data_IF_610691116945
#
_entry.id   IF_610691116945
#
_cell.length_a   1.000
_cell.length_b   1.000
_cell.length_c   1.000
_cell.angle_alpha   90.00
_cell.angle_beta   90.00
_cell.angle_gamma   90.00
#
_symmetry.space_group_name_H-M   'P 1'
#
loop_
_entity.id
_entity.type
_entity.pdbx_description
1 polymer ?
#
# COMPACT_ATOMS: atom_id res chain seq x y z
N UNK A 1 -44.20 43.00 53.47
CA UNK A 1 -42.55 43.23 53.54
C UNK A 1 -41.68 41.93 52.95
N UNK A 2 -40.85 42.41 51.87
CA UNK A 2 -39.82 41.84 51.37
C UNK A 2 -39.99 40.31 50.52
N UNK A 3 -40.10 40.12 49.43
CA UNK A 3 -40.31 39.20 48.24
C UNK A 3 -38.73 39.38 47.78
N UNK A 4 -37.51 38.17 47.98
CA UNK A 4 -36.69 37.89 47.36
C UNK A 4 -36.81 37.44 45.97
N UNK A 5 -36.02 37.41 45.38
CA UNK A 5 -36.05 37.06 43.41
C UNK A 5 -34.61 35.90 43.79
N UNK A 6 -35.25 34.95 43.35
CA UNK A 6 -34.46 34.15 42.62
C UNK A 6 -34.39 33.64 41.33
N UNK A 7 -33.62 34.61 40.74
CA UNK A 7 -33.75 34.18 39.07
C UNK A 7 -31.89 33.99 38.70
N UNK A 8 -31.87 33.07 37.90
CA UNK A 8 -30.21 32.65 37.55
C UNK A 8 -30.09 31.11 37.13
N UNK A 9 -30.00 31.10 36.00
CA UNK A 9 -28.62 30.59 35.21
C UNK A 9 -29.21 29.50 35.04
N UNK A 10 -29.64 28.65 33.70
CA UNK A 10 -29.32 27.65 32.65
C UNK A 10 -29.43 27.65 31.71
N UNK A 11 -27.91 28.25 31.06
CA UNK A 11 -27.27 28.43 29.68
C UNK A 11 -25.76 28.89 29.89
N UNK A 12 -25.27 27.42 29.77
CA UNK A 12 -23.77 27.65 29.05
C UNK A 12 -22.96 26.44 29.57
N UNK A 13 -23.77 25.24 28.88
CA UNK A 13 -22.66 24.08 29.01
C UNK A 13 -22.97 23.03 27.60
N UNK A 14 -23.53 23.69 26.53
CA UNK A 14 -23.36 22.92 25.24
C UNK A 14 -22.59 22.97 24.25
N UNK A 15 -21.98 24.33 24.20
CA UNK A 15 -20.84 24.61 23.35
C UNK A 15 -19.29 23.98 23.36
N UNK A 16 -18.84 23.26 24.35
CA UNK A 16 -17.90 22.76 24.16
C UNK A 16 -17.49 21.60 23.88
N UNK A 17 -18.47 20.67 23.72
CA UNK A 17 -18.00 19.27 23.18
C UNK A 17 -17.91 18.95 20.92
N UNK A 18 -18.41 20.50 21.19
CA UNK A 18 -18.59 20.32 19.15
C UNK A 18 -17.70 20.77 18.69
N UNK A 19 -16.54 21.64 19.21
CA UNK A 19 -15.03 21.78 18.69
C UNK A 19 -14.28 20.94 18.48
N UNK A 20 -14.05 19.97 19.47
CA UNK A 20 -12.99 18.87 19.50
C UNK A 20 -13.75 17.55 17.80
N UNK A 21 -14.45 17.82 17.46
CA UNK A 21 -14.73 17.32 16.47
C UNK A 21 -14.59 17.97 15.20
N UNK A 22 -14.67 18.93 15.51
CA UNK A 22 -14.24 20.03 14.38
C UNK A 22 -13.09 20.34 13.98
N UNK A 23 -12.43 20.53 14.41
CA UNK A 23 -10.90 19.89 14.77
C UNK A 23 -10.11 18.99 14.39
N UNK A 24 -10.62 18.06 14.90
CA UNK A 24 -10.39 16.83 14.28
C UNK A 24 -10.45 16.38 12.78
N UNK A 25 -11.83 17.04 12.70
CA UNK A 25 -12.21 16.58 11.20
C UNK A 25 -11.29 17.45 9.96
N UNK A 26 -10.92 19.05 10.42
CA UNK A 26 -10.02 19.86 9.45
C UNK A 26 -8.70 18.93 9.66
N UNK A 27 -8.07 18.61 10.51
CA UNK A 27 -6.84 17.93 10.89
C UNK A 27 -6.72 16.59 9.87
N UNK A 28 -8.14 15.95 9.81
CA UNK A 28 -7.71 14.61 8.58
C UNK A 28 -8.12 15.06 6.95
N UNK A 29 -8.95 16.22 6.74
CA UNK A 29 -8.52 16.90 5.73
C UNK A 29 -7.23 17.64 4.94
N UNK A 30 -6.58 17.98 6.38
CA UNK A 30 -4.94 19.05 6.45
C UNK A 30 -3.99 16.94 5.96
N UNK A 31 -4.38 15.98 6.48
CA UNK A 31 -3.22 15.26 6.35
C UNK A 31 -3.70 14.57 5.22
N UNK A 32 -5.08 14.57 4.49
CA UNK A 32 -5.17 13.92 3.38
C UNK A 32 -4.56 15.04 2.25
N UNK A 33 -4.52 16.14 2.19
CA UNK A 33 -3.73 16.88 1.16
C UNK A 33 -2.43 16.74 1.66
N UNK A 34 -1.47 16.62 2.78
CA UNK A 34 -0.22 16.36 2.70
C UNK A 34 0.16 15.16 1.78
N UNK A 35 -0.77 14.03 1.78
CA UNK A 35 -0.65 12.46 1.52
C UNK A 35 -0.86 12.90 -0.11
N UNK A 36 -2.09 13.68 -0.46
CA UNK A 36 -1.79 14.14 -1.78
C UNK A 36 -1.01 14.82 -2.60
N UNK A 37 -0.15 15.75 -1.69
CA UNK A 37 0.91 16.50 -2.05
C UNK A 37 2.21 15.75 -2.23
N UNK A 38 2.67 14.81 -1.36
CA UNK A 38 3.50 13.69 -1.17
C UNK A 38 4.18 14.33 0.19
N UNK A 39 3.74 15.07 0.86
CA UNK A 39 4.65 15.36 2.28
C UNK A 39 4.27 14.08 3.12
N UNK A 40 4.72 12.60 2.68
CA UNK A 40 3.93 12.01 4.05
C UNK A 40 4.75 11.98 5.40
N UNK A 41 6.05 12.77 5.36
CA UNK A 41 6.65 12.68 6.69
C UNK A 41 5.80 13.62 7.41
N UNK A 42 5.05 14.76 6.88
CA UNK A 42 4.21 15.51 8.15
C UNK A 42 2.82 14.83 8.08
N UNK A 43 2.48 14.48 7.09
CA UNK A 43 1.24 13.39 7.04
C UNK A 43 0.67 12.43 8.06
N UNK A 44 2.19 11.84 8.11
CA UNK A 44 2.10 10.64 9.50
C UNK A 44 2.36 10.91 10.60
N UNK A 45 2.78 12.15 10.60
CA UNK A 45 3.23 12.78 11.90
C UNK A 45 1.87 13.35 12.40
N UNK A 46 0.93 14.18 12.03
CA UNK A 46 -0.05 14.61 12.06
C UNK A 46 -1.07 13.82 11.93
N UNK A 47 -0.93 13.03 11.44
CA UNK A 47 -2.50 11.49 11.43
C UNK A 47 -2.14 11.05 12.99
N UNK A 48 -1.09 10.73 13.22
CA UNK A 48 -1.05 9.48 14.27
C UNK A 48 -1.25 9.96 15.89
N UNK A 49 -1.31 11.77 15.38
CA UNK A 49 -1.58 12.99 16.15
C UNK A 49 -2.98 12.46 17.16
N UNK A 50 -3.77 12.24 15.54
CA UNK A 50 -5.32 12.30 15.57
C UNK A 50 -5.61 11.49 16.79
N UNK A 51 -4.88 10.34 16.80
CA UNK A 51 -5.61 9.04 17.49
C UNK A 51 -7.13 8.34 17.56
N UNK A 52 -7.41 8.10 16.14
CA UNK A 52 -8.37 7.37 16.08
C UNK A 52 -8.34 6.94 14.67
N UNK A 53 -9.49 5.72 14.68
CA UNK A 53 -9.11 4.94 13.31
C UNK A 53 -8.55 5.45 12.08
N UNK A 54 -9.44 6.70 12.22
CA UNK A 54 -8.40 7.08 10.52
C UNK A 54 -7.42 7.92 10.43
N UNK A 55 -7.08 8.53 11.88
CA UNK A 55 -5.53 8.84 12.09
C UNK A 55 -4.92 7.91 11.89
N UNK A 56 -4.98 6.67 12.42
CA UNK A 56 -3.84 5.37 12.26
C UNK A 56 -3.99 5.07 11.20
N UNK A 57 -4.48 4.93 10.36
CA UNK A 57 -5.35 4.44 8.93
C UNK A 57 -4.21 5.46 8.04
N UNK A 58 -4.29 6.91 8.17
CA UNK A 58 -3.67 7.85 7.18
C UNK A 58 -2.06 7.30 7.45
N UNK A 59 -2.01 7.56 8.45
CA UNK A 59 -0.20 7.50 8.88
C UNK A 59 0.19 6.05 8.49
N UNK A 60 -0.61 4.67 8.80
CA UNK A 60 -0.32 3.50 7.96
C UNK A 60 -0.13 3.98 6.50
N UNK A 61 -0.84 4.41 5.89
CA UNK A 61 -1.06 4.65 4.58
C UNK A 61 0.68 5.74 3.91
N UNK A 62 0.85 6.80 4.71
CA UNK A 62 1.77 7.65 4.13
C UNK A 62 3.07 6.99 4.45
N UNK A 63 3.30 5.83 5.49
CA UNK A 63 4.17 5.29 5.67
C UNK A 63 4.26 4.34 4.77
N UNK A 64 3.50 3.52 4.38
CA UNK A 64 3.18 2.42 3.29
C UNK A 64 3.34 3.12 1.75
N UNK A 65 3.26 4.80 1.55
CA UNK A 65 3.40 5.29 0.24
C UNK A 65 5.21 5.37 0.22
N UNK A 66 5.64 6.19 1.27
CA UNK A 66 7.08 6.53 1.59
C UNK A 66 7.76 5.15 1.08
N UNK A 67 7.81 3.63 2.10
CA UNK A 67 8.75 2.45 1.92
C UNK A 67 8.40 2.06 0.36
N UNK A 68 7.23 1.90 -0.40
CA UNK A 68 6.78 2.08 -1.82
C UNK A 68 7.67 2.74 -2.93
N UNK A 69 7.87 4.00 -2.05
CA UNK A 69 8.85 4.90 -3.44
C UNK A 69 10.35 4.81 -3.03
N UNK A 70 10.07 4.01 -1.89
CA UNK A 70 12.09 3.98 -1.23
C UNK A 70 12.50 5.28 -0.58
N UNK A 71 11.53 6.22 0.26
CA UNK A 71 11.54 7.31 0.71
C UNK A 71 12.29 7.31 2.04
N UNK A 72 12.16 5.78 2.41
CA UNK A 72 12.70 6.18 4.14
C UNK A 72 13.97 4.68 4.20
N UNK A 73 14.72 5.25 5.23
CA UNK A 73 15.80 4.58 5.39
C UNK A 73 15.06 3.11 6.54
N UNK A 74 15.98 1.88 6.87
CA UNK A 74 15.58 1.02 7.88
C UNK A 74 14.36 0.36 7.40
N UNK A 75 14.21 0.45 6.32
CA UNK A 75 12.79 -0.22 5.83
C UNK A 75 12.27 -1.36 6.51
N UNK A 76 12.87 -2.60 6.91
CA UNK A 76 12.11 -3.08 7.97
C UNK A 76 11.35 -2.32 9.13
N UNK A 77 12.09 -1.62 9.58
CA UNK A 77 11.59 -0.79 10.56
C UNK A 77 10.23 0.06 10.32
N UNK A 78 10.41 0.82 9.69
CA UNK A 78 9.46 0.98 9.01
C UNK A 78 8.70 0.69 8.27
N UNK A 79 8.43 -0.74 7.62
CA UNK A 79 7.37 -1.76 7.64
C UNK A 79 6.75 -2.10 8.96
N UNK A 80 6.94 -2.84 9.67
CA UNK A 80 6.83 -2.80 11.01
C UNK A 80 5.81 -2.34 11.50
N UNK A 81 6.37 -0.91 11.79
CA UNK A 81 5.83 0.83 12.08
C UNK A 81 4.68 0.87 11.51
N UNK A 82 4.27 0.72 10.77
CA UNK A 82 3.57 0.57 8.94
C UNK A 82 1.84 -0.01 9.66
N UNK A 83 2.27 -1.58 9.59
CA UNK A 83 2.06 -2.93 10.37
C UNK A 83 1.20 -2.74 11.66
N UNK A 84 2.07 -1.95 12.43
CA UNK A 84 1.73 -1.79 13.79
C UNK A 84 0.33 -0.45 13.79
N UNK A 85 0.55 0.56 12.95
CA UNK A 85 -0.39 1.95 12.77
C UNK A 85 -2.11 1.34 11.96
N UNK A 86 -1.12 0.30 10.73
CA UNK A 86 -2.98 0.03 10.32
C UNK A 86 -3.29 -1.47 11.26
N UNK A 87 -2.59 -2.08 12.42
CA UNK A 87 -3.46 -2.81 13.30
C UNK A 87 -4.09 -1.76 14.39
N UNK A 88 -3.55 -0.39 14.58
CA UNK A 88 -4.07 -0.45 15.72
C UNK A 88 -5.65 0.60 14.73
N UNK A 89 -5.34 1.12 13.99
CA UNK A 89 -6.33 1.35 13.26
C UNK A 89 -7.92 0.57 12.56
N UNK A 90 -7.54 -0.56 12.71
CA UNK A 90 -8.39 -2.11 13.02
C UNK A 90 -9.12 -2.64 13.93
N UNK A 91 -7.90 -1.78 15.23
CA UNK A 91 -8.60 -2.24 16.89
C UNK A 91 -9.69 -1.54 16.91
N UNK A 92 -9.29 -0.16 16.60
CA UNK A 92 -11.13 0.91 16.69
C UNK A 92 -11.95 0.59 15.78
N UNK A 93 -11.75 0.46 14.55
CA UNK A 93 -12.40 0.06 13.11
C UNK A 93 -12.18 -1.13 12.53
N UNK A 94 -12.67 -2.83 12.90
CA UNK A 94 -12.36 -3.89 12.79
C UNK A 94 -12.84 -4.09 11.30
N UNK A 95 -13.92 -3.18 10.48
CA UNK A 95 -14.70 -3.21 9.28
C UNK A 95 -13.93 -2.91 8.25
N UNK A 96 -13.15 -1.39 8.55
CA UNK A 96 -12.59 -0.60 7.58
C UNK A 96 -11.72 -1.36 6.33
N UNK A 97 -12.20 -1.57 5.48
CA UNK A 97 -11.24 -1.84 4.06
C UNK A 97 -10.32 -1.53 4.28
N UNK A 98 -10.02 0.05 4.03
CA UNK A 98 -9.06 1.24 4.05
C UNK A 98 -7.67 0.53 4.87
N UNK A 99 -8.00 0.88 5.91
CA UNK A 99 -7.08 0.31 7.42
C UNK A 99 -7.05 -1.77 6.96
N UNK A 100 -7.80 -2.07 6.66
CA UNK A 100 -7.29 -3.50 6.49
C UNK A 100 -6.47 -3.76 5.54
N UNK A 101 -6.45 -2.78 3.68
CA UNK A 101 -5.80 -2.80 2.74
C UNK A 101 -4.30 -2.60 3.19
N UNK A 102 -3.75 -1.52 4.19
CA UNK A 102 -2.41 -0.95 4.69
C UNK A 102 -2.21 -2.26 5.44
N UNK A 103 -2.96 -2.53 6.26
CA UNK A 103 -2.34 -3.95 7.07
C UNK A 103 -1.75 -4.75 6.26
N UNK A 104 -2.11 -5.34 5.23
CA UNK A 104 -1.70 -6.28 4.13
C UNK A 104 -0.51 -6.24 3.47
N UNK A 105 -0.84 -5.02 3.26
CA UNK A 105 0.23 -4.32 2.31
C UNK A 105 1.89 -3.79 3.49
N UNK A 106 1.45 -3.92 4.20
CA UNK A 106 2.74 -3.27 5.14
C UNK A 106 3.30 -4.51 5.77
N UNK A 107 2.07 -5.75 6.23
CA UNK A 107 2.86 -7.22 6.63
C UNK A 107 3.55 -7.75 5.24
N UNK A 108 3.25 -7.55 3.66
CA UNK A 108 4.10 -7.81 2.55
C UNK A 108 5.32 -7.30 2.42
N UNK A 109 5.34 -6.30 2.48
CA UNK A 109 6.42 -5.05 3.31
C UNK A 109 7.58 -6.01 4.39
N UNK A 110 7.25 -6.27 5.57
CA UNK A 110 7.76 -6.93 6.71
C UNK A 110 8.42 -8.15 6.39
N UNK A 111 7.75 -8.51 5.40
CA UNK A 111 7.58 -10.32 5.17
C UNK A 111 8.85 -9.93 3.95
N UNK A 112 9.13 -9.42 2.80
CA UNK A 112 9.95 -8.87 1.92
C UNK A 112 11.31 -8.08 2.64
N UNK A 113 11.17 -7.59 3.68
CA UNK A 113 12.30 -7.10 4.03
C UNK A 113 12.73 -7.27 5.57
N UNK A 114 12.60 -8.31 5.90
CA UNK A 114 12.68 -9.37 7.10
C UNK A 114 14.00 -10.37 6.17
N UNK A 115 15.26 -10.48 6.59
CA UNK A 115 16.30 -11.54 6.14
C UNK A 115 15.68 -12.92 5.73
N UNK A 116 15.86 -13.55 4.97
CA UNK A 116 14.97 -14.71 4.49
C UNK A 116 15.06 -16.22 5.62
N UNK A 117 16.22 -15.62 6.18
CA UNK A 117 16.30 -17.00 6.93
C UNK A 117 15.18 -17.10 8.43
N UNK A 118 15.25 -15.44 8.72
CA UNK A 118 14.20 -15.01 9.42
C UNK A 118 13.12 -15.26 9.32
N UNK A 119 12.50 -14.95 7.90
CA UNK A 119 11.35 -14.70 7.33
C UNK A 119 10.38 -16.53 7.29
N UNK A 120 11.47 -17.19 6.55
CA UNK A 120 11.35 -18.83 6.48
C UNK A 120 11.08 -19.38 8.29
N UNK A 121 11.91 -18.86 9.14
CA UNK A 121 11.80 -19.90 10.24
C UNK A 121 10.43 -19.08 10.71
N UNK A 122 10.37 -17.83 10.89
CA UNK A 122 8.61 -17.36 11.22
C UNK A 122 7.35 -17.95 10.52
N UNK A 123 8.21 -18.49 9.31
CA UNK A 123 6.70 -18.64 7.71
C UNK A 123 6.22 -17.29 7.55
N UNK A 124 6.72 -16.08 7.54
CA UNK A 124 6.36 -14.57 7.19
C UNK A 124 5.28 -14.87 6.07
N UNK A 125 6.16 -15.72 4.90
CA UNK A 125 5.57 -15.61 3.61
C UNK A 125 3.98 -16.32 3.48
N UNK A 126 4.25 -17.87 4.26
CA UNK A 126 2.61 -17.64 4.47
C UNK A 126 1.42 -17.24 5.67
N UNK A 127 1.99 -16.44 6.24
CA UNK A 127 1.38 -15.93 7.01
C UNK A 127 0.86 -14.56 6.37
N UNK A 128 1.47 -13.98 5.34
CA UNK A 128 1.09 -12.77 4.62
C UNK A 128 -0.05 -13.63 3.93
N UNK A 129 0.35 -14.66 2.99
CA UNK A 129 -0.78 -15.15 2.22
C UNK A 129 -1.70 -15.72 2.40
N UNK A 130 -1.72 -16.28 3.71
CA UNK A 130 -3.14 -16.31 4.33
C UNK A 130 -3.87 -14.74 5.10
N UNK A 131 -3.09 -13.69 5.01
CA UNK A 131 -3.69 -12.19 5.69
C UNK A 131 -4.09 -11.86 3.85
N UNK A 132 -3.66 -11.99 3.04
CA UNK A 132 -3.96 -11.70 1.58
C UNK A 132 -5.36 -12.48 0.95
N UNK A 133 -5.39 -13.61 1.34
CA UNK A 133 -6.32 -14.79 1.05
C UNK A 133 -7.58 -14.58 1.97
N UNK A 134 -7.78 -14.07 3.06
CA UNK A 134 -8.83 -13.40 3.58
C UNK A 134 -9.01 -12.38 3.17
N UNK A 135 -7.93 -11.44 3.19
CA UNK A 135 -9.00 -10.03 2.72
C UNK A 135 -9.48 -9.83 1.44
N UNK A 136 -9.18 -11.30 0.43
CA UNK A 136 -9.24 -11.50 -1.28
C UNK A 136 -11.11 -12.01 -1.04
N UNK A 137 -11.24 -12.89 0.14
CA UNK A 137 -12.63 -13.36 0.51
C UNK A 137 -13.40 -12.71 0.80
N UNK A 138 -13.48 -11.43 1.81
CA UNK A 138 -14.15 -10.46 1.90
C UNK A 138 -14.30 -9.67 1.09
N UNK A 139 -13.39 -9.15 -0.21
CA UNK A 139 -13.43 -8.41 -1.26
C UNK A 139 -13.01 -8.73 -2.61
N UNK A 140 -13.80 -9.74 -3.04
CA UNK A 140 -13.37 -10.49 -3.91
C UNK A 140 -13.10 -9.85 -5.40
N UNK A 141 -14.09 -9.07 -5.74
CA UNK A 141 -14.31 -7.92 -6.98
C UNK A 141 -13.38 -6.60 -6.84
N UNK A 142 -12.24 -6.85 -5.72
CA UNK A 142 -11.36 -5.50 -5.55
C UNK A 142 -9.97 -5.75 -6.41
N UNK A 143 -9.86 -4.49 -7.07
CA UNK A 143 -8.37 -5.31 -7.93
C UNK A 143 -7.22 -4.95 -7.39
N UNK A 144 -7.02 -4.49 -6.06
CA UNK A 144 -6.50 -4.20 -5.19
C UNK A 144 -5.71 -5.48 -4.30
N UNK A 145 -7.31 -6.39 -3.59
CA UNK A 145 -6.85 -7.46 -3.04
C UNK A 145 -6.70 -8.53 -3.76
N UNK A 146 -7.09 -8.65 -5.28
CA UNK A 146 -6.54 -9.58 -6.12
C UNK A 146 -5.08 -9.32 -6.52
N UNK A 147 -4.29 -7.88 -6.81
CA UNK A 147 -3.16 -7.53 -7.39
C UNK A 147 -2.42 -7.68 -6.22
N UNK A 148 -2.37 -7.71 -4.72
CA UNK A 148 -1.91 -8.00 -3.60
C UNK A 148 -1.88 -9.42 -3.80
N UNK A 149 -2.64 -10.50 -3.61
CA UNK A 149 -2.18 -11.70 -4.31
C UNK A 149 -0.88 -12.23 -5.38
N UNK A 150 -1.46 -11.21 -6.53
CA UNK A 150 -0.46 -11.62 -7.91
C UNK A 150 0.68 -11.35 -7.30
N UNK A 151 1.18 -10.01 -6.52
CA UNK A 151 2.57 -9.53 -5.85
C UNK A 151 3.09 -10.92 -5.17
N UNK A 152 2.19 -11.54 -4.22
CA UNK A 152 2.95 -12.50 -3.67
C UNK A 152 3.19 -13.07 -4.45
N UNK A 153 2.73 -14.25 -5.25
CA UNK A 153 2.80 -15.41 -6.41
C UNK A 153 4.38 -14.68 -6.85
N UNK A 154 4.41 -13.71 -7.32
CA UNK A 154 5.23 -13.23 -8.36
C UNK A 154 6.54 -12.97 -7.20
N UNK A 155 6.54 -12.63 -5.89
CA UNK A 155 7.54 -11.65 -5.30
C UNK A 155 8.35 -13.38 -4.86
N UNK A 156 7.52 -14.37 -4.08
CA UNK A 156 8.23 -16.03 -3.96
C UNK A 156 8.73 -16.46 -5.29
N UNK A 157 8.28 -16.32 -6.52
CA UNK A 157 9.07 -17.06 -7.85
C UNK A 157 10.07 -16.25 -7.69
N UNK A 158 9.89 -14.71 -8.04
CA UNK A 158 11.38 -14.35 -7.98
C UNK A 158 12.83 -14.35 -7.02
N UNK A 159 12.08 -14.44 -5.90
CA UNK A 159 13.54 -15.35 -4.83
C UNK A 159 13.70 -16.49 -5.14
N UNK A 160 12.97 -17.59 -5.47
CA UNK A 160 13.22 -18.80 -5.13
C UNK A 160 13.20 -19.81 -6.57
N UNK A 161 12.55 -18.77 -7.64
CA UNK A 161 12.07 -19.38 -8.45
C UNK A 161 10.77 -20.59 -8.74
N UNK A 162 10.37 -21.00 -9.89
CA UNK A 162 9.25 -21.50 -9.64
C UNK A 162 9.16 -22.68 -9.44
N UNK A 163 10.06 -23.84 -9.32
CA UNK A 163 10.19 -25.39 -8.86
C UNK A 163 10.17 -25.24 -7.43
N UNK A 164 10.84 -23.91 -6.66
CA UNK A 164 10.79 -23.96 -5.29
C UNK A 164 9.54 -23.17 -4.22
N UNK A 165 9.64 -22.23 -5.37
CA UNK A 165 8.26 -21.64 -4.93
C UNK A 165 7.57 -22.46 -5.56
N UNK A 166 6.51 -23.24 -6.15
CA UNK A 166 5.50 -24.04 -6.35
C UNK A 166 5.80 -25.30 -5.46
N UNK A 167 6.80 -25.71 -4.98
CA UNK A 167 6.95 -26.57 -3.95
C UNK A 167 6.85 -26.49 -2.47
N UNK A 168 7.46 -25.09 -2.26
CA UNK A 168 7.75 -25.03 -1.29
C UNK A 168 6.37 -23.95 -0.32
N UNK A 169 6.30 -23.29 -1.31
CA UNK A 169 4.67 -22.17 -0.80
C UNK A 169 3.60 -21.89 -1.50
N UNK A 170 3.35 -23.03 -3.00
CA UNK A 170 2.55 -23.22 -3.69
C UNK A 170 1.97 -22.05 -4.82
N UNK A 171 3.20 -20.75 -4.58
CA UNK A 171 3.49 -19.84 -5.88
C UNK A 171 3.64 -20.56 -7.02
N UNK A 172 3.04 -19.84 -8.02
CA UNK A 172 3.29 -19.76 -9.50
C UNK A 172 3.09 -18.37 -10.19
N UNK A 173 4.09 -18.31 -10.96
CA UNK A 173 4.66 -16.88 -11.98
C UNK A 173 3.19 -17.12 -12.93
N UNK A 174 2.86 -18.09 -13.36
CA UNK A 174 1.42 -18.12 -13.99
C UNK A 174 0.02 -17.32 -13.45
N UNK A 175 0.31 -18.49 -12.48
CA UNK A 175 -1.06 -17.47 -11.45
C UNK A 175 -0.85 -16.03 -11.01
N UNK A 176 0.81 -15.56 -10.68
CA UNK A 176 0.41 -14.25 -10.28
C UNK A 176 0.21 -13.56 -11.36
N UNK A 177 1.29 -13.58 -12.51
CA UNK A 177 0.60 -13.15 -13.98
C UNK A 177 -1.04 -12.80 -14.28
N UNK A 178 -1.38 -13.71 -14.35
CA UNK A 178 -3.01 -14.44 -14.82
C UNK A 178 -3.83 -13.20 -12.88
N UNK A 179 -3.81 -12.96 -12.18
CA UNK A 179 -4.53 -12.28 -11.13
C UNK A 179 -3.77 -10.94 -11.55
N UNK A 180 -2.56 -10.23 -11.62
CA UNK A 180 -2.82 -8.91 -12.51
C UNK A 180 -3.40 -8.54 -13.84
N UNK A 181 -3.67 -9.60 -14.57
CA UNK A 181 -4.31 -9.59 -15.82
C UNK A 181 -5.75 -8.94 -15.09
N UNK A 182 -6.18 -9.97 -14.58
CA UNK A 182 -7.97 -9.71 -13.86
C UNK A 182 -7.78 -8.21 -13.11
N UNK A 183 -6.91 -8.05 -11.86
CA UNK A 183 -6.47 -6.86 -11.59
C UNK A 183 -6.91 -5.53 -12.08
N UNK A 184 -6.04 -5.43 -13.17
CA UNK A 184 -5.90 -4.51 -14.50
C UNK A 184 -7.78 -4.37 -15.30
N UNK A 185 -7.91 -5.47 -15.68
CA UNK A 185 -9.31 -5.42 -16.24
C UNK A 185 -10.44 -4.91 -15.16
N UNK A 186 -10.37 -4.99 -14.07
CA UNK A 186 -11.49 -4.37 -12.93
C UNK A 186 -10.88 -2.92 -13.21
N UNK A 187 -9.50 -2.51 -12.66
CA UNK A 187 -9.39 -1.21 -12.70
C UNK A 187 -8.26 -0.70 -13.74
N UNK A 188 -8.60 -0.71 -15.20
CA UNK A 188 -8.05 -0.63 -16.38
C UNK A 188 -7.18 0.57 -15.67
N UNK A 189 -7.53 1.95 -15.61
CA UNK A 189 -6.60 3.38 -14.89
C UNK A 189 -6.16 3.41 -14.07
N UNK A 190 -5.51 2.22 -12.75
CA UNK A 190 -4.69 2.23 -11.94
C UNK A 190 -3.25 1.83 -12.07
N UNK A 191 -2.73 3.13 -12.23
CA UNK A 191 -1.38 3.18 -12.31
C UNK A 191 -0.12 2.28 -11.61
N UNK A 192 -1.12 2.33 -10.88
CA UNK A 192 0.05 1.75 -9.62
C UNK A 192 -0.09 -0.06 -9.64
N UNK A 193 -0.87 -0.52 -9.85
CA UNK A 193 -1.41 -1.89 -10.35
C UNK A 193 -0.95 -2.56 -11.47
N UNK A 194 -0.62 -1.72 -12.83
CA UNK A 194 -0.25 -2.24 -13.36
C UNK A 194 1.29 -1.82 -13.82
N UNK A 195 1.68 -0.36 -13.54
CA UNK A 195 3.38 -0.25 -13.23
C UNK A 195 4.01 -1.69 -12.06
N UNK A 196 3.31 -2.01 -10.95
CA UNK A 196 3.86 -3.73 -10.52
C UNK A 196 3.41 -4.91 -11.25
N UNK A 197 2.50 -5.02 -12.34
CA UNK A 197 2.33 -6.39 -12.85
C UNK A 197 3.58 -6.05 -13.92
N UNK A 198 4.21 -5.19 -14.72
CA UNK A 198 5.54 -4.88 -15.82
C UNK A 198 6.65 -5.16 -14.65
N UNK A 199 6.63 -4.38 -13.64
CA UNK A 199 8.23 -4.50 -12.70
C UNK A 199 8.18 -5.83 -12.47
N UNK A 200 7.29 -6.44 -11.56
CA UNK A 200 7.14 -7.91 -11.33
C UNK A 200 7.41 -8.74 -12.27
N UNK A 201 7.01 -8.95 -13.48
CA UNK A 201 7.62 -10.25 -14.50
C UNK A 201 8.76 -9.55 -15.07
N UNK A 202 8.99 -7.94 -14.98
CA UNK A 202 10.79 -7.72 -15.82
C UNK A 202 11.98 -8.17 -14.46
N UNK A 203 10.94 -8.63 -13.59
CA UNK A 203 12.12 -8.74 -12.13
C UNK A 203 12.43 -10.20 -12.30
N UNK A 204 11.79 -11.26 -12.70
CA UNK A 204 11.62 -12.48 -12.83
C UNK A 204 13.67 -12.88 -13.58
N UNK A 205 13.68 -14.39 -12.81
CA UNK A 205 14.69 -14.73 -13.23
C UNK A 205 14.53 -15.31 -15.01
N UNK A 206 13.22 -15.75 -15.50
CA UNK A 206 13.36 -15.61 -16.72
C UNK A 206 12.57 -14.59 -17.23
N UNK A 207 13.15 -14.92 -18.72
CA UNK A 207 13.08 -13.47 -19.69
C UNK A 207 11.83 -13.56 -19.87
N UNK A 208 10.89 -12.25 -19.64
CA UNK A 208 9.64 -12.08 -20.13
C UNK A 208 9.15 -11.99 -21.29
N UNK A 209 8.05 -12.28 -22.02
CA UNK A 209 8.03 -11.37 -23.26
C UNK A 209 7.36 -10.06 -23.24
N UNK A 210 8.45 -9.16 -24.07
CA UNK A 210 8.66 -7.58 -24.26
C UNK A 210 7.59 -6.98 -24.72
N UNK A 211 6.88 -7.93 -25.58
CA UNK A 211 5.98 -7.65 -26.47
C UNK A 211 4.87 -7.23 -25.92
N UNK A 212 4.62 -8.14 -24.99
CA UNK A 212 2.93 -7.85 -24.48
C UNK A 212 3.31 -6.92 -23.10
N UNK A 213 4.44 -7.20 -22.41
CA UNK A 213 5.01 -5.19 -21.46
C UNK A 213 4.33 -4.14 -22.09
N UNK A 214 5.47 -3.75 -23.37
CA UNK A 214 5.35 -2.88 -24.27
C UNK A 214 3.90 -2.44 -24.06
N UNK A 215 2.73 -3.02 -24.34
CA UNK A 215 1.43 -2.06 -24.49
C UNK A 215 0.96 -1.19 -23.21
N UNK A 216 1.07 -2.05 -22.35
CA UNK A 216 1.36 -1.75 -20.75
C UNK A 216 1.76 -0.61 -20.58
N UNK A 217 3.65 -0.65 -20.69
CA UNK A 217 4.00 0.77 -20.33
C UNK A 217 3.51 1.76 -21.33
N UNK A 218 3.00 2.00 -22.45
CA UNK A 218 2.10 2.70 -23.67
C UNK A 218 1.10 3.60 -23.08
N UNK A 219 -0.08 2.53 -22.01
CA UNK A 219 -0.99 3.01 -21.79
C UNK A 219 -0.79 3.71 -19.94
N UNK A 220 0.32 3.15 -19.34
CA UNK A 220 0.83 4.33 -18.18
C UNK A 220 1.36 5.39 -18.65
N UNK A 221 1.64 5.79 -19.76
CA UNK A 221 2.29 7.01 -20.24
C UNK A 221 1.29 7.68 -21.03
N UNK A 222 -0.21 7.28 -20.91
CA UNK A 222 -1.50 7.98 -21.55
C UNK A 222 -2.48 8.54 -20.57
N UNK A 223 -2.03 7.90 -18.72
CA UNK A 223 -3.27 7.91 -17.78
C UNK A 223 -2.51 9.46 -17.30
N UNK A 224 -3.99 9.94 -16.49
CA UNK A 224 -2.84 11.89 -15.82
C UNK A 224 -2.83 10.80 -14.15
N UNK A 225 -1.51 10.95 -13.86
CA UNK A 225 -1.57 10.76 -12.37
C UNK A 225 -2.91 11.28 -11.61
N UNK A 226 -3.29 10.95 -10.19
CA UNK A 226 -3.67 12.08 -9.57
C UNK A 226 -3.24 12.44 -8.24
N UNK A 227 -2.23 11.83 -7.86
CA UNK A 227 -1.66 11.95 -6.50
C UNK A 227 0.17 12.13 -6.59
N UNK A 228 0.68 12.27 -5.51
CA UNK A 228 2.23 12.48 -5.97
C UNK A 228 2.87 10.89 -5.90
N UNK A 229 1.96 10.20 -5.79
CA UNK A 229 2.51 8.03 -5.40
C UNK A 229 2.45 7.96 -7.15
N UNK A 230 1.14 7.88 -7.35
CA UNK A 230 0.93 7.54 -9.31
C UNK A 230 2.20 8.41 -10.21
N UNK A 231 2.64 9.68 -9.77
CA UNK A 231 3.46 11.01 -10.73
C UNK A 231 4.95 10.03 -10.13
N UNK A 232 5.04 9.46 -9.46
CA UNK A 232 6.43 9.48 -8.97
C UNK A 232 6.81 7.21 -9.86
N UNK A 233 5.46 7.09 -9.32
CA UNK A 233 5.49 5.70 -10.24
C UNK A 233 5.89 5.22 -11.65
N UNK A 234 4.48 6.83 -11.80
CA UNK A 234 4.72 6.94 -13.70
C UNK A 234 6.12 7.37 -14.08
N UNK A 235 6.62 7.73 -13.33
CA UNK A 235 8.44 8.28 -13.87
C UNK A 235 9.08 7.41 -13.31
N UNK A 236 9.07 6.03 -12.83
CA UNK A 236 9.69 4.83 -13.01
C UNK A 236 9.24 3.72 -14.10
N UNK A 237 7.65 3.99 -14.02
CA UNK A 237 7.57 2.81 -15.50
C UNK A 237 8.03 3.91 -16.25
N UNK A 238 8.27 5.10 -16.91
CA UNK A 238 8.79 5.95 -18.08
C UNK A 238 10.30 5.66 -18.21
N UNK A 239 11.29 5.41 -17.25
CA UNK A 239 12.40 5.13 -17.17
C UNK A 239 12.62 3.21 -17.56
N UNK A 240 11.77 2.52 -17.16
CA UNK A 240 11.47 1.40 -17.74
C UNK A 240 11.20 0.98 -19.45
N UNK A 241 9.74 1.81 -19.47
CA UNK A 241 9.94 2.37 -21.15
C UNK A 241 10.48 2.84 -22.15
N UNK A 242 11.78 3.52 -21.79
CA UNK A 242 12.85 3.94 -22.41
C UNK A 242 14.00 3.06 -22.60
N UNK A 243 13.85 2.11 -21.57
CA UNK A 243 14.87 1.25 -21.71
C UNK A 243 14.38 -0.23 -21.62
N UNK A 244 13.59 -0.72 -22.12
CA UNK A 244 12.69 -1.78 -22.17
C UNK A 244 13.71 -2.98 -23.27
N UNK A 245 14.60 -2.32 -24.29
CA UNK A 245 15.36 -3.51 -25.42
C UNK A 245 16.11 -3.85 -24.50
N UNK A 246 16.83 -3.01 -23.47
CA UNK A 246 18.00 -3.07 -22.70
C UNK A 246 17.48 -4.11 -21.49
N UNK A 247 17.73 -5.59 -21.50
CA UNK A 247 17.59 -6.50 -20.87
C UNK A 247 18.19 -6.11 -19.49
N UNK A 248 19.37 -5.36 -19.34
CA UNK A 248 20.16 -5.76 -17.89
C UNK A 248 19.27 -3.94 -17.62
N UNK A 249 19.51 -3.03 -18.17
CA UNK A 249 18.88 -2.12 -17.79
C UNK A 249 17.54 -2.24 -17.00
N UNK A 250 16.39 -2.52 -18.10
CA UNK A 250 14.84 -2.80 -17.75
C UNK A 250 14.71 -3.73 -16.18
N UNK A 251 15.66 -4.64 -16.09
CA UNK A 251 15.57 -5.66 -15.13
C UNK A 251 15.77 -4.64 -13.60
N UNK A 252 17.11 -3.99 -13.74
CA UNK A 252 18.18 -3.41 -12.65
C UNK A 252 16.86 -2.58 -12.25
N UNK A 253 16.60 -1.59 -13.51
CA UNK A 253 15.39 -0.89 -12.86
C UNK A 253 14.02 -0.99 -12.27
N UNK A 254 13.31 -2.78 -12.82
CA UNK A 254 12.08 -3.36 -12.28
C UNK A 254 12.55 -3.68 -10.65
N UNK A 255 13.70 -4.33 -10.75
CA UNK A 255 14.55 -4.92 -9.14
C UNK A 255 14.70 -3.95 -8.07
N UNK A 256 15.02 -2.85 -8.35
CA UNK A 256 15.01 -1.77 -7.60
C UNK A 256 13.53 -1.05 -7.02
N UNK A 257 12.59 -1.15 -8.19
CA UNK A 257 11.64 -0.46 -7.84
C UNK A 257 10.86 -1.28 -6.47
N UNK A 258 11.07 -2.72 -7.14
CA UNK A 258 10.25 -3.61 -6.25
C UNK A 258 11.48 -3.42 -4.42
N UNK A 259 12.26 -3.40 -4.92
CA UNK A 259 13.19 -3.58 -3.73
C UNK A 259 12.78 -1.90 -2.76
N UNK A 260 12.39 -1.10 -3.27
CA UNK A 260 12.17 0.36 -2.30
C UNK A 260 13.24 0.87 -2.56
N UNK A 261 13.89 1.00 -3.40
CA UNK A 261 15.15 1.70 -4.03
C UNK A 261 15.16 2.83 -5.13
#
# INVERSE_FOLDING_TARGET
MKLRRYITTFTLTCMAAAMPMLAAASSVDEVRALITAGDYQQARVLAADIETAEGYRLAAESLCAQIMLGEVGKLNKHSKEARNLAKMALELDPDSYEARLQYVLADGFVTRTTGDITAWRKKLPMKTHSAIQSFRADYPQNARAIALDAAWHLGIIRKTGEKNGQKWFGASGVQGAKLYEEAIAIAPQDIVIRTNYVMALLALKTEPDRDRLKPHLEEIMQMPPHNDVEIKIKARAAEVYKNLDDKKLSKRAAERFLDGK
#
